data_IF_857711609782
#
_entry.id   IF_857711609782
#
_cell.length_a   1.000
_cell.length_b   1.000
_cell.length_c   1.000
_cell.angle_alpha   90.00
_cell.angle_beta   90.00
_cell.angle_gamma   90.00
#
_symmetry.space_group_name_H-M   'P 1'
#
loop_
_entity.id
_entity.type
_entity.pdbx_description
1 polymer ?
#
# COMPACT_ATOMS: atom_id res chain seq x y z
N UNK A 1 -29.56 -1.70 43.05
CA UNK A 1 -28.90 -2.72 42.43
C UNK A 1 -29.59 -4.17 42.27
N UNK A 2 -29.40 -4.48 41.24
CA UNK A 2 -30.12 -6.20 40.68
C UNK A 2 -29.27 -6.33 39.17
N UNK A 3 -28.55 -7.29 38.75
CA UNK A 3 -27.96 -7.59 37.49
C UNK A 3 -28.74 -8.88 36.91
N UNK A 4 -29.12 -8.15 35.80
CA UNK A 4 -29.40 -9.19 35.04
C UNK A 4 -28.58 -9.48 33.75
N UNK A 5 -27.81 -10.67 34.01
CA UNK A 5 -26.88 -11.23 33.46
C UNK A 5 -27.97 -11.65 32.13
N UNK A 6 -27.54 -11.03 30.90
CA UNK A 6 -28.07 -12.03 29.83
C UNK A 6 -26.75 -12.27 28.61
N UNK A 7 -26.74 -14.20 28.77
CA UNK A 7 -25.96 -14.44 28.26
C UNK A 7 -26.35 -14.59 26.82
N UNK A 8 -25.44 -14.42 25.97
CA UNK A 8 -25.27 -14.17 24.25
C UNK A 8 -24.42 -14.93 23.77
N UNK A 9 -24.61 -16.24 23.52
CA UNK A 9 -23.80 -17.56 22.81
C UNK A 9 -24.67 -17.49 21.13
N UNK A 10 -24.04 -17.25 20.38
CA UNK A 10 -24.64 -18.32 19.28
C UNK A 10 -24.97 -17.67 18.39
N UNK A 11 -24.10 -16.85 17.76
CA UNK A 11 -24.44 -16.21 16.14
C UNK A 11 -23.35 -16.52 15.06
N UNK A 12 -23.15 -17.98 14.54
CA UNK A 12 -22.44 -18.31 13.39
C UNK A 12 -23.30 -17.18 12.42
N UNK A 13 -23.13 -16.25 11.75
CA UNK A 13 -23.66 -15.64 10.28
C UNK A 13 -22.20 -15.59 9.85
N UNK A 14 -22.73 -17.19 9.22
CA UNK A 14 -21.77 -17.18 7.19
C UNK A 14 -22.17 -16.18 6.48
N UNK A 15 -22.06 -15.23 6.85
CA UNK A 15 -22.06 -14.01 5.55
C UNK A 15 -20.55 -13.83 4.72
N UNK A 16 -20.85 -14.28 3.40
CA UNK A 16 -19.71 -14.59 2.10
C UNK A 16 -18.81 -13.25 2.85
N UNK A 17 -17.53 -13.28 2.45
CA UNK A 17 -16.42 -12.59 2.43
C UNK A 17 -16.43 -11.57 1.54
N UNK A 18 -17.71 -10.40 1.27
CA UNK A 18 -17.10 -9.55 0.46
C UNK A 18 -17.39 -7.96 1.91
N UNK A 19 -16.34 -8.37 2.65
CA UNK A 19 -16.06 -6.77 3.33
C UNK A 19 -15.09 -5.84 2.31
N UNK A 20 -16.27 -4.65 1.74
CA UNK A 20 -15.87 -3.85 0.92
C UNK A 20 -14.96 -3.45 1.83
N UNK A 21 -13.54 -3.33 2.07
CA UNK A 21 -13.14 -2.25 2.82
C UNK A 21 -13.04 -1.11 2.75
N UNK A 22 -14.25 -0.19 2.77
CA UNK A 22 -14.50 0.98 2.67
C UNK A 22 -12.70 1.64 3.02
N UNK A 23 -12.19 2.70 1.96
CA UNK A 23 -11.51 3.40 2.27
C UNK A 23 -11.55 4.11 3.40
N UNK A 24 -10.87 4.08 4.81
CA UNK A 24 -10.63 5.16 5.75
C UNK A 24 -10.88 6.93 5.12
N UNK A 25 -11.71 7.66 5.55
CA UNK A 25 -11.90 8.84 5.37
C UNK A 25 -10.25 9.51 5.79
N UNK A 26 -10.05 10.25 4.98
CA UNK A 26 -8.89 11.32 4.85
C UNK A 26 -8.80 12.48 6.22
N UNK A 27 -8.04 12.34 7.33
CA UNK A 27 -8.43 13.69 8.79
C UNK A 27 -8.07 14.54 7.46
N UNK A 28 -8.46 15.92 8.51
CA UNK A 28 -8.35 17.78 8.02
C UNK A 28 -6.56 17.52 8.15
N UNK A 29 -5.98 16.90 9.01
CA UNK A 29 -4.39 17.15 9.25
C UNK A 29 -4.27 16.44 8.00
N UNK A 30 -4.16 15.11 7.68
CA UNK A 30 -3.80 14.41 6.31
C UNK A 30 -3.98 15.16 5.31
N UNK A 31 -5.10 15.95 5.14
CA UNK A 31 -5.00 16.51 3.86
C UNK A 31 -3.59 17.94 3.92
N UNK A 32 -3.04 18.70 4.90
CA UNK A 32 -2.16 19.24 4.99
C UNK A 32 -0.67 18.54 4.92
N UNK A 33 -0.80 17.52 5.21
CA UNK A 33 0.29 16.51 5.32
C UNK A 33 0.92 16.15 4.12
N UNK A 34 -0.08 15.53 3.26
CA UNK A 34 -0.14 15.60 1.75
C UNK A 34 0.04 16.48 0.45
N UNK A 35 -0.50 17.56 0.79
CA UNK A 35 -0.31 18.63 0.13
C UNK A 35 0.97 19.35 0.19
N UNK A 36 1.40 19.54 1.53
CA UNK A 36 2.82 20.10 2.07
C UNK A 36 3.84 19.25 1.00
N UNK A 37 4.05 17.72 1.24
CA UNK A 37 4.68 16.60 0.60
C UNK A 37 4.26 16.93 -1.38
N UNK A 38 3.90 16.87 -1.70
CA UNK A 38 3.13 17.25 -3.38
C UNK A 38 3.87 18.36 -3.28
N UNK A 39 3.65 19.37 -2.97
CA UNK A 39 4.42 20.83 -3.30
C UNK A 39 5.68 20.87 -3.16
N UNK A 40 6.16 20.37 -1.92
CA UNK A 40 7.64 20.47 -1.41
C UNK A 40 8.23 19.46 -3.04
N UNK A 41 8.12 18.46 -3.14
CA UNK A 41 8.52 17.59 -4.23
C UNK A 41 8.56 18.63 -5.43
N UNK A 42 7.93 19.40 -5.79
CA UNK A 42 7.25 20.15 -7.05
C UNK A 42 8.27 21.10 -6.86
N UNK A 43 8.46 21.77 -6.02
CA UNK A 43 8.91 22.91 -5.62
C UNK A 43 10.67 22.64 -5.60
N UNK A 44 10.74 21.87 -5.31
CA UNK A 44 12.65 20.87 -4.99
C UNK A 44 13.25 20.80 -6.43
N UNK A 45 12.20 20.06 -7.25
CA UNK A 45 12.13 19.82 -8.91
C UNK A 45 12.47 21.39 -9.49
N UNK A 46 11.54 21.83 -9.54
CA UNK A 46 11.31 23.20 -10.16
C UNK A 46 12.97 24.03 -9.45
N UNK A 47 13.16 23.84 -8.52
CA UNK A 47 14.20 24.75 -7.99
C UNK A 47 15.58 24.31 -8.40
N UNK A 48 15.79 22.79 -9.40
CA UNK A 48 16.87 22.02 -9.54
C UNK A 48 18.12 21.50 -8.29
N UNK A 49 17.23 21.33 -7.27
CA UNK A 49 17.82 20.94 -6.20
C UNK A 49 17.64 19.24 -5.73
N UNK A 50 16.87 18.90 -6.46
CA UNK A 50 16.44 17.52 -6.54
C UNK A 50 16.16 16.96 -7.87
N UNK A 51 16.85 15.51 -8.37
CA UNK A 51 16.89 15.24 -9.40
C UNK A 51 15.32 15.39 -9.63
N UNK A 52 14.97 14.70 -11.27
CA UNK A 52 13.37 14.60 -11.56
C UNK A 52 13.15 13.47 -11.63
N UNK A 53 14.20 12.27 -11.37
CA UNK A 53 13.65 11.14 -10.95
C UNK A 53 12.92 10.48 -9.32
N UNK A 54 14.31 11.61 -8.57
CA UNK A 54 13.67 11.83 -7.32
C UNK A 54 12.79 12.23 -7.18
N UNK A 55 12.46 13.26 -7.70
CA UNK A 55 10.88 13.92 -7.44
C UNK A 55 9.74 12.81 -7.94
N UNK A 56 9.95 12.43 -9.21
CA UNK A 56 9.26 11.57 -9.66
C UNK A 56 8.73 10.21 -8.61
N UNK A 57 9.85 9.71 -8.28
CA UNK A 57 9.32 8.74 -7.52
C UNK A 57 8.93 9.13 -6.18
N UNK A 58 9.04 10.82 -5.90
CA UNK A 58 8.31 10.95 -4.37
C UNK A 58 6.82 11.04 -4.50
N UNK A 59 6.69 12.10 -5.53
CA UNK A 59 5.23 12.32 -6.09
C UNK A 59 4.90 10.82 -6.37
N UNK A 60 5.23 10.07 -7.03
CA UNK A 60 4.13 8.91 -7.34
C UNK A 60 3.95 7.78 -6.22
N UNK A 61 4.84 7.95 -5.18
CA UNK A 61 5.00 7.36 -3.79
C UNK A 61 3.69 8.22 -2.88
N UNK A 62 4.15 9.30 -2.73
CA UNK A 62 2.65 10.31 -1.53
C UNK A 62 1.60 10.30 -2.84
N UNK A 63 1.35 10.01 -3.76
CA UNK A 63 0.00 9.78 -4.56
C UNK A 63 -0.64 8.24 -4.41
N UNK A 64 0.27 7.31 -4.51
CA UNK A 64 -0.20 5.53 -4.09
C UNK A 64 -0.75 5.80 -2.56
N UNK A 65 0.01 6.77 -1.64
CA UNK A 65 -0.17 6.09 -0.49
C UNK A 65 -1.51 7.31 0.12
N UNK A 66 -1.97 8.22 -0.80
CA UNK A 66 -2.91 8.99 -0.66
C UNK A 66 -4.18 8.19 -0.87
N UNK A 67 -3.87 7.27 -2.13
CA UNK A 67 -4.79 6.46 -2.61
C UNK A 67 -5.36 5.75 -2.25
N UNK A 68 -4.75 5.14 -0.85
CA UNK A 68 -5.25 4.23 0.24
C UNK A 68 -6.42 4.77 0.96
N UNK A 69 -6.35 6.09 0.49
CA UNK A 69 -7.48 6.54 1.88
C UNK A 69 -9.42 7.37 0.69
N UNK A 70 -10.07 7.28 1.12
CA UNK A 70 -11.51 8.22 0.29
C UNK A 70 -11.31 9.70 0.96
N UNK A 71 -10.94 10.12 0.14
CA UNK A 71 -10.79 11.37 0.13
C UNK A 71 -11.36 12.62 -0.85
N UNK A 72 -11.56 14.06 -0.73
CA UNK A 72 -12.59 14.97 -1.48
C UNK A 72 -11.19 15.65 -2.04
N UNK A 73 -10.69 15.35 -3.40
CA UNK A 73 -10.10 15.85 -4.95
C UNK A 73 -10.10 17.48 -4.84
N UNK A 74 -11.49 17.70 -4.56
CA UNK A 74 -11.64 19.26 -4.70
C UNK A 74 -11.16 19.98 -3.59
N UNK A 75 -11.08 19.62 -2.44
CA UNK A 75 -10.68 20.17 -0.96
C UNK A 75 -8.77 19.60 -1.16
N UNK A 76 -8.18 18.73 -1.39
CA UNK A 76 -7.20 18.72 -1.97
C UNK A 76 -6.75 19.47 -2.65
N UNK A 77 -6.75 20.11 -3.68
CA UNK A 77 -6.40 20.87 -4.55
C UNK A 77 -6.38 22.12 -4.08
N UNK A 78 -7.20 22.68 -3.67
CA UNK A 78 -7.51 23.67 -2.35
C UNK A 78 -6.31 23.94 -1.75
N UNK A 79 -6.02 23.11 -0.98
CA UNK A 79 -4.68 22.24 -0.09
C UNK A 79 -3.21 22.90 -0.69
N UNK A 80 -3.73 21.97 -2.15
CA UNK A 80 -1.92 22.51 -2.73
C UNK A 80 -2.06 23.53 -3.49
N UNK A 81 -2.82 24.17 -3.56
CA UNK A 81 -2.81 25.58 -4.19
C UNK A 81 -2.07 26.60 -3.05
N UNK A 82 -3.25 26.58 -1.94
CA UNK A 82 -2.70 27.37 -0.66
C UNK A 82 -1.36 26.94 -0.19
N UNK A 83 -0.63 25.67 -0.49
CA UNK A 83 0.74 25.34 -0.08
C UNK A 83 1.76 25.57 -0.86
N UNK A 84 1.35 25.66 -2.19
CA UNK A 84 2.36 25.90 -3.63
C UNK A 84 2.54 27.93 -3.19
N UNK A 85 1.56 28.49 -2.65
CA UNK A 85 1.44 29.57 -2.30
C UNK A 85 2.60 30.16 -1.13
N UNK A 86 2.29 29.57 0.00
CA UNK A 86 2.91 29.45 1.39
C UNK A 86 4.68 29.09 1.51
N UNK A 87 4.52 27.61 1.38
CA UNK A 87 5.61 27.27 1.57
C UNK A 87 6.73 27.75 0.31
N UNK A 88 7.56 27.89 1.52
CA UNK A 88 9.28 27.94 0.96
C UNK A 88 9.73 27.60 1.35
N UNK A 89 11.09 27.01 0.22
CA UNK A 89 11.86 25.85 0.77
C UNK A 89 13.07 26.34 0.45
N UNK A 90 14.02 25.81 0.98
CA UNK A 90 15.84 25.81 1.20
C UNK A 90 16.35 24.92 0.49
N UNK A 91 17.25 25.39 -0.02
CA UNK A 91 18.78 23.89 -0.61
C UNK A 91 18.39 22.69 0.42
N UNK A 92 18.17 23.22 1.94
CA UNK A 92 18.79 22.28 3.03
C UNK A 92 17.84 21.64 3.47
N UNK A 93 16.18 21.98 3.04
CA UNK A 93 14.70 21.53 3.02
C UNK A 93 14.89 20.10 1.84
N UNK A 94 15.91 20.76 0.78
CA UNK A 94 15.17 20.10 -0.36
C UNK A 94 16.51 18.62 -0.81
N UNK A 95 16.80 19.07 0.27
CA UNK A 95 18.75 17.99 0.52
C UNK A 95 17.76 17.00 1.32
N UNK A 96 17.31 17.19 2.25
CA UNK A 96 16.69 16.61 3.35
C UNK A 96 15.97 15.84 3.15
N UNK A 97 14.55 16.42 2.27
CA UNK A 97 13.39 15.52 1.21
C UNK A 97 14.42 14.85 0.36
N UNK A 98 15.34 14.84 -0.39
CA UNK A 98 16.21 13.71 -1.18
C UNK A 98 16.49 12.81 -0.68
N UNK A 99 16.74 12.86 0.52
CA UNK A 99 17.47 11.51 1.56
C UNK A 99 16.42 10.74 2.26
N UNK A 100 15.30 11.39 2.43
CA UNK A 100 14.69 10.47 2.35
C UNK A 100 13.56 10.18 1.62
N UNK A 101 13.18 10.35 0.86
CA UNK A 101 13.24 9.98 -0.23
C UNK A 101 13.73 8.81 -1.39
N UNK A 102 15.24 8.86 -1.23
CA UNK A 102 16.01 7.85 -1.76
C UNK A 102 16.12 6.57 -0.58
N UNK A 103 15.64 6.97 0.58
CA UNK A 103 15.69 6.17 2.01
C UNK A 103 14.41 4.65 1.79
N UNK A 104 13.57 6.18 1.85
CA UNK A 104 12.53 5.08 1.48
C UNK A 104 12.37 4.29 0.15
N UNK A 105 12.71 4.66 -1.08
CA UNK A 105 12.85 3.91 -2.42
C UNK A 105 13.85 2.46 -1.57
N UNK A 106 14.82 2.74 -1.47
CA UNK A 106 15.94 1.43 -0.88
C UNK A 106 14.83 0.56 -0.08
N UNK A 107 14.52 0.99 1.01
CA UNK A 107 13.24 0.21 1.64
C UNK A 107 12.49 -0.41 0.93
N UNK A 108 11.89 -0.15 0.24
CA UNK A 108 10.61 -0.58 -0.49
C UNK A 108 11.35 -1.66 -1.53
N UNK A 109 12.46 -1.39 -2.18
CA UNK A 109 13.46 -2.25 -2.98
C UNK A 109 13.96 -3.29 -2.10
N UNK A 110 14.40 -3.59 -0.63
CA UNK A 110 14.55 -4.48 0.06
C UNK A 110 13.64 -5.30 0.45
N UNK A 111 12.12 -4.77 0.55
CA UNK A 111 11.00 -5.60 1.10
C UNK A 111 10.63 -6.41 -0.12
N UNK A 112 10.39 -5.56 -1.49
CA UNK A 112 10.22 -6.46 -2.40
C UNK A 112 10.96 -7.67 -2.97
N UNK A 113 12.40 -7.61 -2.95
CA UNK A 113 13.18 -8.21 -2.98
C UNK A 113 12.88 -10.08 -2.12
N UNK A 114 12.79 -9.68 -0.45
CA UNK A 114 12.90 -10.42 0.68
C UNK A 114 11.01 -11.25 -0.29
N UNK A 115 10.50 -10.65 -0.03
CA UNK A 115 8.81 -10.83 -0.46
C UNK A 115 9.36 -11.71 -1.84
N UNK A 116 9.96 -11.39 -3.04
CA UNK A 116 10.41 -12.56 -4.23
C UNK A 116 10.77 -13.79 -3.56
N UNK A 117 12.01 -13.27 -2.66
CA UNK A 117 12.76 -14.77 -2.29
C UNK A 117 11.91 -15.80 -1.54
N UNK A 118 10.64 -14.93 -0.40
CA UNK A 118 9.66 -15.92 -0.13
C UNK A 118 8.88 -16.93 -1.02
N UNK A 119 8.06 -15.54 -1.64
CA UNK A 119 7.11 -16.40 -2.72
C UNK A 119 8.24 -17.07 -3.42
N UNK A 120 9.15 -17.49 -3.86
CA UNK A 120 10.48 -18.66 -4.78
C UNK A 120 9.93 -19.15 -3.75
N UNK A 121 10.43 -19.75 -2.07
CA UNK A 121 10.64 -20.38 -1.43
C UNK A 121 9.24 -21.13 -1.23
N UNK A 122 8.39 -20.47 -1.02
CA UNK A 122 7.42 -21.22 -0.86
C UNK A 122 6.49 -22.04 -2.08
N UNK A 123 6.45 -21.57 -3.15
CA UNK A 123 6.61 -21.80 -4.81
C UNK A 123 7.48 -23.74 -4.51
N UNK A 124 8.55 -23.07 -4.01
CA UNK A 124 9.69 -24.70 -4.14
C UNK A 124 9.22 -25.37 -3.45
N UNK A 125 8.60 -25.12 -2.20
CA UNK A 125 8.09 -25.81 -0.86
C UNK A 125 6.43 -26.81 -1.70
N UNK A 126 5.56 -25.94 -2.34
CA UNK A 126 4.62 -26.17 -2.83
C UNK A 126 4.64 -27.48 -3.98
N UNK A 127 6.28 -27.42 -4.68
CA UNK A 127 6.35 -27.96 -5.12
C UNK A 127 7.33 -29.98 -4.78
N UNK A 128 7.68 -29.40 -3.86
CA UNK A 128 8.56 -30.38 -3.08
C UNK A 128 7.53 -30.91 -2.47
N UNK A 129 6.23 -30.92 -1.91
CA UNK A 129 5.55 -31.54 -1.04
C UNK A 129 5.11 -32.84 -2.27
N UNK A 130 4.77 -34.38 -1.65
CA UNK A 130 4.67 -35.32 -1.87
C UNK A 130 2.95 -35.26 -2.55
N UNK A 131 2.79 -35.22 -3.86
CA UNK A 131 1.69 -35.09 -4.40
C UNK A 131 1.17 -36.73 -4.03
N UNK A 132 -0.26 -36.79 -3.71
CA UNK A 132 -0.46 -37.90 -4.09
C UNK A 132 -1.87 -37.92 -4.96
N UNK A 133 -1.17 -38.82 -6.31
CA UNK A 133 -1.50 -39.47 -6.92
C UNK A 133 -2.85 -40.32 -7.42
N UNK A 134 -3.98 -40.25 -7.54
CA UNK A 134 -5.11 -41.33 -7.45
C UNK A 134 -5.10 -41.27 -9.21
N UNK A 135 -4.94 -42.46 -9.58
CA UNK A 135 -5.09 -43.09 -11.24
C UNK A 135 -6.80 -44.03 -11.08
N UNK A 136 -7.70 -43.54 -11.62
CA UNK A 136 -8.33 -44.13 -12.11
C UNK A 136 -8.61 -44.81 -13.22
N UNK A 137 -9.08 -45.81 -13.44
CA UNK A 137 -9.50 -46.88 -15.12
C UNK A 137 -10.57 -47.09 -15.20
N UNK A 138 -11.21 -46.55 -16.30
CA UNK A 138 -12.37 -46.74 -16.64
C UNK A 138 -11.99 -47.40 -18.24
N UNK A 139 -12.71 -48.64 -18.63
CA UNK A 139 -12.50 -49.61 -19.63
C UNK A 139 -10.84 -49.67 -20.10
N UNK A 140 -10.73 -49.36 -21.15
CA UNK A 140 -9.40 -48.97 -21.52
C UNK A 140 -8.51 -47.50 -21.11
N UNK A 141 -9.01 -46.69 -20.67
CA UNK A 141 -8.42 -45.42 -20.41
C UNK A 141 -7.77 -45.53 -19.34
N UNK A 142 -7.13 -44.95 -18.66
CA UNK A 142 -6.67 -44.33 -17.23
C UNK A 142 -6.53 -43.20 -17.04
N UNK A 143 -6.69 -42.24 -15.65
CA UNK A 143 -6.88 -41.01 -15.62
C UNK A 143 -5.98 -41.00 -14.19
N UNK A 144 -5.18 -40.22 -14.40
CA UNK A 144 -4.48 -39.95 -13.32
C UNK A 144 -4.82 -38.58 -12.63
N UNK A 145 -4.96 -38.29 -11.24
CA UNK A 145 -5.30 -36.62 -11.04
C UNK A 145 -4.27 -36.79 -9.15
N UNK A 146 -3.35 -36.03 -9.85
CA UNK A 146 -2.26 -35.63 -9.18
C UNK A 146 -2.72 -34.30 -7.89
N UNK A 147 -2.97 -34.33 -6.46
CA UNK A 147 -3.56 -33.52 -5.45
C UNK A 147 -1.98 -33.33 -4.76
#
# INVERSE_FOLDING_TARGET
MKKTIAILLGGILLQGCTSTVEKPKLAENQYNSFSAALVAVQKCVASGYISPETGAFGRTYTIESLNTWNFDSQLMDGYIKRDFANIQLSQADCNTLAMSIVEKRNQLAARNEQMRQNAEAQRDLENSMPKNTTCNTIGTQTFCNSY
#
